data_IF_631904167654
#
_entry.id   IF_631904167654
#
_cell.length_a   1.000
_cell.length_b   1.000
_cell.length_c   1.000
_cell.angle_alpha   90.00
_cell.angle_beta   90.00
_cell.angle_gamma   90.00
#
_symmetry.space_group_name_H-M   'P 1'
#
loop_
_entity.id
_entity.type
_entity.pdbx_description
1 polymer ?
#
# COMPACT_ATOMS: atom_id res chain seq x y z
N UNK A 1 -3.49 65.50 10.04
CA UNK A 1 -2.36 65.16 8.81
C UNK A 1 -2.90 64.13 9.39
N UNK A 2 -3.26 63.64 8.27
CA UNK A 2 -3.04 62.41 8.64
C UNK A 2 -2.05 61.25 8.21
N UNK A 3 -2.15 60.20 9.38
CA UNK A 3 -1.13 59.61 9.12
C UNK A 3 -1.37 58.04 7.97
N UNK A 4 -0.68 58.09 6.41
CA UNK A 4 -0.82 56.94 5.80
C UNK A 4 -0.56 55.47 6.70
N UNK A 5 -1.73 54.75 6.31
CA UNK A 5 -1.63 53.50 6.44
C UNK A 5 -0.54 52.99 5.54
N UNK A 6 0.37 52.44 5.71
CA UNK A 6 1.22 51.31 5.15
C UNK A 6 0.76 49.80 5.14
N UNK A 7 -0.57 49.65 4.33
CA UNK A 7 -0.73 47.92 4.44
C UNK A 7 0.21 47.49 3.08
N UNK A 8 1.66 46.67 4.46
CA UNK A 8 2.76 45.77 3.56
C UNK A 8 1.56 44.72 3.75
N UNK A 9 1.27 44.18 2.30
CA UNK A 9 0.32 43.49 1.79
C UNK A 9 2.23 41.82 1.80
N UNK A 10 1.74 41.11 2.98
CA UNK A 10 2.46 39.72 3.13
C UNK A 10 1.71 39.04 1.94
N UNK A 11 2.41 38.38 0.53
CA UNK A 11 2.67 37.89 -0.06
C UNK A 11 3.42 36.40 0.31
N UNK A 12 2.32 35.60 1.13
CA UNK A 12 3.22 34.43 1.16
C UNK A 12 3.11 33.74 0.05
N UNK A 13 4.04 33.86 -0.47
CA UNK A 13 4.79 32.37 -1.32
C UNK A 13 4.72 31.35 -0.94
N UNK A 14 3.47 30.45 -1.12
CA UNK A 14 3.77 29.21 -0.64
C UNK A 14 4.95 28.47 -1.24
N UNK A 15 5.94 28.42 -0.69
CA UNK A 15 7.11 27.53 -1.20
C UNK A 15 6.45 26.16 0.00
N UNK A 16 5.52 25.79 -1.38
CA UNK A 16 5.67 24.12 -1.22
C UNK A 16 7.06 23.50 -1.01
N UNK A 17 7.75 23.42 0.46
CA UNK A 17 8.59 22.54 0.65
C UNK A 17 8.04 21.53 0.04
N UNK A 18 8.98 21.04 -1.31
CA UNK A 18 8.56 19.39 -1.72
C UNK A 18 9.56 19.17 -0.46
N UNK A 19 8.67 18.52 0.00
CA UNK A 19 9.95 17.79 1.41
C UNK A 19 10.35 16.33 0.81
N UNK A 20 11.35 16.16 0.89
CA UNK A 20 12.52 15.54 0.05
C UNK A 20 12.43 14.31 1.02
N UNK A 21 11.16 13.49 1.07
CA UNK A 21 11.63 12.55 2.29
C UNK A 21 12.52 11.31 1.79
N UNK A 22 13.54 11.26 2.62
CA UNK A 22 14.72 10.46 2.23
C UNK A 22 14.32 9.22 3.97
N UNK A 23 13.96 8.18 3.26
CA UNK A 23 13.67 6.65 4.32
C UNK A 23 14.88 6.20 4.45
N UNK A 24 14.67 5.81 6.23
CA UNK A 24 16.19 4.82 6.41
C UNK A 24 15.88 3.65 6.57
N UNK A 25 16.29 2.63 5.72
CA UNK A 25 15.73 1.10 5.79
C UNK A 25 16.73 0.26 6.51
N UNK A 26 16.43 -0.52 7.61
CA UNK A 26 17.49 -1.99 8.06
C UNK A 26 16.96 -2.97 6.20
N UNK A 27 18.30 -3.50 5.62
CA UNK A 27 18.26 -4.22 4.73
C UNK A 27 18.57 -5.45 5.31
N UNK A 28 17.81 -6.50 4.93
CA UNK A 28 18.13 -7.72 5.51
C UNK A 28 17.74 -9.02 4.37
N UNK A 29 17.81 -9.95 4.39
CA UNK A 29 17.36 -11.28 4.00
C UNK A 29 16.57 -11.93 5.10
N UNK A 30 14.67 -12.37 4.42
CA UNK A 30 13.97 -12.44 5.22
C UNK A 30 12.74 -13.78 4.89
N UNK A 31 12.53 -14.38 5.37
CA UNK A 31 11.60 -15.33 4.61
C UNK A 31 9.83 -14.83 5.53
N UNK A 32 8.96 -14.35 4.69
CA UNK A 32 7.83 -14.12 5.33
C UNK A 32 6.95 -15.13 5.23
N UNK A 33 5.94 -15.60 6.34
CA UNK A 33 5.40 -16.32 6.70
C UNK A 33 4.26 -17.15 5.15
N UNK A 34 3.62 -16.02 4.19
CA UNK A 34 2.69 -16.20 3.16
C UNK A 34 3.81 -16.40 1.96
N UNK A 35 4.96 -15.92 1.80
CA UNK A 35 5.79 -15.44 0.67
C UNK A 35 6.15 -17.23 0.27
N UNK A 36 6.46 -17.84 -0.86
CA UNK A 36 7.13 -18.18 -1.82
C UNK A 36 8.25 -18.79 -1.66
N UNK A 37 9.26 -17.80 -1.47
CA UNK A 37 10.71 -17.38 -1.09
C UNK A 37 10.74 -16.30 -0.68
N UNK A 38 12.51 -16.36 -0.34
CA UNK A 38 13.18 -15.16 0.60
C UNK A 38 13.71 -14.15 -0.35
N UNK A 39 12.86 -12.71 0.35
CA UNK A 39 13.54 -11.43 0.21
C UNK A 39 14.67 -10.99 0.93
N UNK A 40 14.81 -10.21 -0.57
CA UNK A 40 15.96 -8.75 0.34
C UNK A 40 14.77 -7.59 0.63
N UNK A 41 15.23 -7.07 1.75
CA UNK A 41 13.74 -6.32 2.28
C UNK A 41 14.91 -5.42 2.20
N UNK A 42 14.00 -3.95 1.95
CA UNK A 42 13.97 -2.69 2.87
C UNK A 42 13.22 -2.89 4.27
N UNK A 43 13.30 -2.66 5.32
CA UNK A 43 12.82 -2.51 6.42
C UNK A 43 12.60 -1.27 6.86
N UNK A 44 11.53 -0.48 6.94
CA UNK A 44 11.64 1.05 6.96
C UNK A 44 11.75 1.27 8.36
N UNK A 45 12.43 1.64 8.97
CA UNK A 45 13.36 2.33 10.60
C UNK A 45 12.29 3.28 11.27
N UNK A 46 12.56 4.14 10.62
CA UNK A 46 11.46 5.38 10.69
C UNK A 46 11.19 6.11 9.55
N UNK A 47 9.83 6.53 9.83
CA UNK A 47 10.02 7.89 8.45
C UNK A 47 8.72 8.68 9.57
N UNK A 48 9.08 10.26 9.34
CA UNK A 48 8.40 11.52 9.31
C UNK A 48 7.54 11.64 8.73
N UNK A 49 6.54 11.73 8.45
CA UNK A 49 5.03 11.93 7.87
C UNK A 49 4.50 13.40 7.69
N UNK A 50 4.72 14.55 7.28
CA UNK A 50 5.02 15.97 7.34
C UNK A 50 3.75 16.39 5.76
N UNK A 51 2.57 16.96 6.22
CA UNK A 51 1.53 17.65 5.70
C UNK A 51 1.18 16.29 4.73
N UNK A 52 0.06 16.71 4.39
CA UNK A 52 -0.39 15.99 2.99
C UNK A 52 -0.69 14.56 3.63
N UNK A 53 -0.15 13.27 5.06
CA UNK A 53 -0.79 12.64 5.53
C UNK A 53 -0.45 11.61 4.32
N UNK A 54 1.04 12.21 3.38
CA UNK A 54 1.55 10.72 2.43
C UNK A 54 2.95 11.32 2.32
N UNK A 55 3.46 10.58 1.91
CA UNK A 55 5.46 10.15 1.75
C UNK A 55 5.48 10.51 0.27
N UNK A 56 6.45 11.33 0.00
CA UNK A 56 7.23 10.94 -1.65
C UNK A 56 8.17 10.60 -1.22
N UNK A 57 9.00 9.50 -1.50
CA UNK A 57 10.22 8.97 -1.50
C UNK A 57 11.38 9.25 -2.57
N UNK A 58 11.94 10.01 -2.28
CA UNK A 58 12.82 10.28 -3.56
C UNK A 58 14.39 9.73 -2.76
N UNK A 59 15.03 8.84 -1.68
CA UNK A 59 16.20 8.21 -1.47
C UNK A 59 15.68 7.34 -0.87
N UNK A 60 16.55 6.36 -0.24
CA UNK A 60 16.86 5.23 0.92
C UNK A 60 18.24 5.36 1.21
N UNK A 61 18.31 5.52 2.72
CA UNK A 61 19.59 5.25 3.29
C UNK A 61 19.66 4.30 4.04
N UNK A 62 21.24 3.49 4.04
CA UNK A 62 21.19 2.55 4.88
C UNK A 62 22.25 1.71 3.88
N UNK A 63 22.73 0.78 5.04
CA UNK A 63 24.11 -0.32 4.88
C UNK A 63 23.50 -1.11 4.33
N UNK A 64 24.05 -1.46 3.30
CA UNK A 64 23.61 -2.88 2.22
C UNK A 64 24.54 -3.91 2.68
N UNK A 65 23.86 -5.33 2.64
CA UNK A 65 24.48 -6.24 3.17
C UNK A 65 25.48 -6.63 1.92
N UNK A 66 26.73 -7.73 1.96
CA UNK A 66 27.81 -7.65 0.86
C UNK A 66 27.96 -6.76 -0.36
N UNK A 67 27.56 -7.26 -1.12
CA UNK A 67 27.58 -6.15 -2.83
C UNK A 67 26.19 -5.85 -3.40
N UNK A 68 25.48 -6.04 -2.28
CA UNK A 68 24.01 -5.86 -2.82
C UNK A 68 23.85 -3.96 -3.08
N UNK A 69 22.79 -3.77 -3.41
CA UNK A 69 22.44 -2.34 -3.08
C UNK A 69 20.68 -2.10 -3.62
N UNK A 70 20.12 -1.10 -3.96
CA UNK A 70 18.43 -1.03 -4.16
C UNK A 70 18.04 -1.54 -5.80
N UNK A 71 18.83 -2.05 -6.57
CA UNK A 71 18.27 -2.74 -7.65
C UNK A 71 18.23 -4.32 -7.27
N UNK A 72 18.54 -4.85 -5.82
CA UNK A 72 18.58 -6.06 -5.43
C UNK A 72 17.43 -5.91 -4.54
N UNK A 73 16.64 -5.08 -3.93
CA UNK A 73 15.46 -4.71 -3.10
C UNK A 73 14.48 -5.94 -4.07
N UNK A 74 13.69 -6.54 -3.49
CA UNK A 74 12.31 -7.29 -3.66
C UNK A 74 11.26 -7.16 -2.82
N UNK A 75 11.28 -6.44 -1.33
CA UNK A 75 10.60 -5.99 -0.33
C UNK A 75 10.62 -5.12 0.04
N UNK A 76 9.62 -4.10 0.32
CA UNK A 76 9.34 -3.13 0.83
C UNK A 76 8.43 -3.25 1.89
N UNK A 77 9.20 -2.84 3.33
CA UNK A 77 8.51 -2.78 4.66
C UNK A 77 8.27 -1.62 5.08
N UNK A 78 6.99 -1.22 5.34
CA UNK A 78 6.56 0.03 6.37
C UNK A 78 5.49 -0.24 7.42
N UNK A 79 6.48 -0.75 8.36
CA UNK A 79 4.88 -0.03 9.24
C UNK A 79 4.52 0.98 10.30
N UNK A 80 3.65 0.86 11.04
CA UNK A 80 3.54 1.83 12.44
C UNK A 80 3.57 3.53 12.27
N UNK A 81 3.73 4.21 10.92
CA UNK A 81 3.37 4.96 10.01
C UNK A 81 2.13 5.47 10.91
N UNK A 82 1.88 6.00 12.08
CA UNK A 82 0.15 6.06 12.14
C UNK A 82 -0.18 7.29 11.60
N UNK A 83 0.21 8.37 10.88
CA UNK A 83 -0.13 9.71 9.84
C UNK A 83 0.00 9.60 8.51
N UNK A 84 0.09 8.20 8.04
CA UNK A 84 0.27 7.93 6.68
C UNK A 84 -1.18 7.71 5.96
N UNK A 85 -1.95 8.47 5.66
CA UNK A 85 -3.56 8.17 4.96
C UNK A 85 -3.13 7.56 3.61
N UNK A 86 -2.32 8.09 3.27
CA UNK A 86 -2.26 7.27 1.39
C UNK A 86 -1.04 6.81 1.06
N UNK A 87 -0.63 6.03 -0.23
CA UNK A 87 0.17 5.15 -0.38
C UNK A 87 1.12 6.10 -1.02
N UNK A 88 2.37 5.09 -0.56
CA UNK A 88 4.02 6.42 -0.70
C UNK A 88 3.96 5.80 -2.22
N UNK A 89 4.77 7.28 -2.62
CA UNK A 89 5.00 6.93 -3.71
C UNK A 89 6.12 7.23 -4.42
N UNK A 90 6.67 7.01 -5.26
CA UNK A 90 8.08 6.93 -5.75
C UNK A 90 9.56 6.01 -5.48
N UNK A 91 8.46 4.90 -4.98
CA UNK A 91 9.04 3.89 -4.19
C UNK A 91 9.55 2.97 -5.16
N UNK A 92 9.20 2.74 -6.52
CA UNK A 92 9.53 2.36 -7.74
C UNK A 92 10.67 2.82 -8.26
N UNK A 93 10.80 3.98 -8.68
CA UNK A 93 12.35 5.24 -8.63
C UNK A 93 13.35 4.79 -7.42
N UNK A 94 13.42 4.06 -6.72
CA UNK A 94 14.64 3.64 -5.80
C UNK A 94 14.38 1.78 -5.94
N UNK A 95 13.82 1.39 -5.51
CA UNK A 95 13.13 0.34 -5.90
C UNK A 95 13.05 -0.75 -6.85
N UNK A 96 13.91 -0.98 -8.49
CA UNK A 96 13.03 -1.36 -9.41
C UNK A 96 12.34 -2.83 -9.32
N UNK A 97 12.54 -3.61 -8.61
CA UNK A 97 12.46 -5.06 -9.01
C UNK A 97 11.61 -5.55 -7.53
N UNK A 98 10.43 -4.59 -7.30
CA UNK A 98 9.81 -5.11 -5.98
C UNK A 98 8.80 -6.13 -6.25
N UNK A 99 8.76 -7.69 -5.66
CA UNK A 99 8.26 -8.50 -5.79
C UNK A 99 7.12 -8.82 -4.72
N UNK A 100 7.38 -7.92 -3.40
CA UNK A 100 6.53 -7.60 -2.17
C UNK A 100 6.83 -6.25 -1.74
N UNK A 101 5.38 -6.08 -1.15
CA UNK A 101 5.08 -4.54 -0.41
C UNK A 101 4.39 -4.97 0.57
N UNK A 102 4.34 -4.61 1.66
CA UNK A 102 4.17 -4.73 3.15
C UNK A 102 4.03 -3.34 3.69
N UNK A 103 2.73 -2.71 4.24
CA UNK A 103 2.16 -1.56 4.79
C UNK A 103 1.26 -1.81 5.80
N UNK A 104 1.43 -1.76 6.68
CA UNK A 104 0.97 -2.22 8.12
C UNK A 104 0.51 -1.60 9.59
N UNK A 105 -0.44 -1.50 9.78
CA UNK A 105 -0.41 -0.45 11.10
C UNK A 105 -0.59 1.15 10.88
N UNK A 106 -1.12 1.67 9.72
CA UNK A 106 -1.33 3.40 9.60
C UNK A 106 -3.18 3.27 9.31
N UNK A 107 -2.95 4.80 8.76
CA UNK A 107 -4.15 5.08 8.78
C UNK A 107 -4.79 5.41 7.56
N UNK A 108 -4.23 4.62 6.18
CA UNK A 108 -4.19 4.25 4.89
C UNK A 108 -5.51 3.91 4.38
N UNK A 109 -6.02 4.78 3.53
CA UNK A 109 -7.68 5.38 3.56
C UNK A 109 -8.02 4.49 2.31
N UNK A 110 -7.21 4.95 0.98
CA UNK A 110 -7.02 3.70 -0.41
C UNK A 110 -6.03 3.37 -0.79
N UNK A 111 -6.43 2.60 -1.60
CA UNK A 111 -5.00 2.13 -3.13
C UNK A 111 -6.01 2.42 -3.96
N UNK A 112 -5.32 2.46 -4.94
CA UNK A 112 -5.83 3.36 -6.19
C UNK A 112 -4.24 2.30 -7.42
N UNK A 113 -5.22 2.03 -8.20
CA UNK A 113 -4.60 1.39 -9.77
C UNK A 113 -3.39 1.89 -10.19
N UNK A 114 -3.67 3.42 -9.57
CA UNK A 114 -2.26 4.40 -10.26
C UNK A 114 -1.06 4.16 -9.07
N UNK A 115 -1.13 3.65 -8.11
CA UNK A 115 -0.57 3.45 -6.88
C UNK A 115 0.12 2.00 -6.93
N UNK A 116 -0.49 1.31 -7.77
CA UNK A 116 0.11 -0.41 -8.07
C UNK A 116 0.60 -0.92 -9.39
N UNK A 117 -0.25 0.39 -10.72
CA UNK A 117 0.50 -0.16 -11.85
C UNK A 117 1.87 -0.35 -11.83
N UNK A 118 2.90 0.57 -11.21
CA UNK A 118 4.29 0.87 -11.42
C UNK A 118 4.88 -0.23 -10.85
N UNK A 119 4.46 -1.38 -10.11
CA UNK A 119 4.73 -2.45 -9.59
C UNK A 119 4.21 -3.68 -10.47
N UNK A 120 4.62 -3.73 -11.63
CA UNK A 120 4.20 -5.25 -12.69
C UNK A 120 4.98 -6.29 -12.12
N UNK A 121 5.85 -6.30 -10.99
CA UNK A 121 6.07 -7.45 -10.45
C UNK A 121 6.11 -8.34 -9.31
N UNK A 122 4.57 -7.31 -8.57
CA UNK A 122 4.09 -7.77 -7.50
C UNK A 122 3.64 -8.92 -7.23
N UNK A 123 4.52 -9.90 -6.50
CA UNK A 123 3.26 -11.01 -5.97
C UNK A 123 2.70 -11.38 -4.50
N UNK A 124 3.00 -10.25 -3.80
CA UNK A 124 2.71 -10.21 -2.43
C UNK A 124 2.56 -8.94 -1.80
N UNK A 125 1.31 -8.48 -1.55
CA UNK A 125 0.87 -7.42 -1.42
C UNK A 125 -0.26 -7.71 0.01
N UNK A 126 0.38 -6.76 1.23
CA UNK A 126 0.09 -6.57 2.95
C UNK A 126 -0.02 -5.48 2.96
N UNK A 127 -1.94 -4.88 3.22
CA UNK A 127 -1.76 -4.00 3.77
C UNK A 127 -2.81 -4.41 5.05
N UNK A 128 -2.83 -4.79 6.06
CA UNK A 128 -3.60 -5.06 6.79
C UNK A 128 -3.68 -3.81 8.25
N UNK A 129 -4.45 -3.88 9.10
CA UNK A 129 -4.52 -2.55 10.49
C UNK A 129 -4.43 -0.98 9.81
N UNK A 130 -4.92 -1.44 8.73
CA UNK A 130 -4.92 0.47 8.00
C UNK A 130 -6.62 0.52 7.70
N UNK A 131 -7.22 1.70 7.05
CA UNK A 131 -8.60 2.00 7.01
C UNK A 131 -9.01 1.88 5.53
N UNK A 132 -8.68 0.82 4.83
CA UNK A 132 -9.25 1.08 3.84
C UNK A 132 -10.89 0.53 3.49
N UNK A 133 -11.63 1.21 2.27
CA UNK A 133 -12.89 0.65 2.91
C UNK A 133 -14.10 0.64 1.54
N UNK A 134 -13.08 0.51 0.49
CA UNK A 134 -13.29 -0.01 -1.11
C UNK A 134 -12.31 -0.81 -2.18
N UNK A 135 -12.80 -1.60 -2.21
CA UNK A 135 -11.54 -2.39 -3.58
C UNK A 135 -12.34 -2.12 -4.82
N UNK A 136 -11.74 -1.29 -6.02
CA UNK A 136 -12.52 -1.34 -6.86
C UNK A 136 -12.10 -1.91 -8.26
N UNK A 137 -13.09 -2.04 -9.12
CA UNK A 137 -12.90 -2.98 -10.39
C UNK A 137 -11.52 -3.01 -10.79
N UNK A 138 -10.66 -1.81 -10.75
CA UNK A 138 -9.97 -1.83 -12.06
C UNK A 138 -8.55 -1.79 -10.91
N UNK A 139 -8.22 -1.67 -9.21
CA UNK A 139 -7.22 -1.87 -8.55
C UNK A 139 -6.36 -2.40 -8.96
N UNK A 140 -6.34 -3.92 -9.43
CA UNK A 140 -5.36 -5.16 -9.67
C UNK A 140 -5.25 -5.07 -11.14
N UNK A 141 -4.96 -4.05 -12.20
CA UNK A 141 -5.37 -4.63 -13.63
C UNK A 141 -3.60 -4.67 -14.05
N UNK A 142 -2.93 -3.76 -13.00
CA UNK A 142 -1.11 -4.11 -13.88
C UNK A 142 -0.90 -5.47 -13.03
N UNK A 143 -1.17 -5.93 -12.03
CA UNK A 143 -0.49 -6.72 -10.96
C UNK A 143 -0.79 -8.03 -11.13
N UNK A 144 -0.73 -8.62 -12.55
CA UNK A 144 -1.34 -10.25 -12.58
C UNK A 144 -0.39 -11.57 -12.10
N UNK A 145 0.49 -11.03 -11.86
CA UNK A 145 1.40 -11.90 -10.47
C UNK A 145 0.84 -12.28 -9.01
N UNK A 146 0.27 -11.15 -8.62
CA UNK A 146 -0.69 -11.26 -7.11
C UNK A 146 -0.61 -12.53 -6.37
N UNK A 147 -0.38 -12.91 -6.16
CA UNK A 147 0.12 -15.10 -4.93
C UNK A 147 -0.96 -14.72 -3.78
N UNK A 148 -0.56 -13.52 -3.44
CA UNK A 148 -1.30 -13.38 -1.16
C UNK A 148 -1.47 -12.10 -1.67
N UNK A 149 -2.97 -11.96 -1.17
CA UNK A 149 -3.45 -10.50 -0.58
C UNK A 149 -3.95 -10.71 0.43
N UNK A 150 -3.48 -9.81 1.62
CA UNK A 150 -3.35 -9.59 2.96
C UNK A 150 -3.71 -8.19 2.85
N UNK A 151 -5.22 -8.10 3.52
CA UNK A 151 -6.48 -7.24 3.75
C UNK A 151 -6.94 -7.00 5.09
N UNK A 152 -6.65 -8.17 5.66
CA UNK A 152 -7.08 -7.95 7.26
C UNK A 152 -7.57 -6.84 7.88
N UNK A 153 -8.35 -6.65 8.85
CA UNK A 153 -8.19 -5.26 9.68
C UNK A 153 -8.12 -4.50 9.19
N UNK A 154 -8.98 -3.79 8.05
CA UNK A 154 -9.65 -2.34 7.14
C UNK A 154 -11.36 -2.56 7.84
N UNK A 155 -11.04 -1.34 6.87
CA UNK A 155 -12.69 -1.05 7.35
C UNK A 155 -13.42 -1.52 5.79
N UNK A 156 -13.20 -2.40 5.04
CA UNK A 156 -13.41 -2.61 3.92
C UNK A 156 -15.04 -2.70 3.62
N UNK A 157 -15.95 -2.29 3.39
CA UNK A 157 -17.28 -2.64 3.53
C UNK A 157 -17.38 -2.91 1.98
N UNK A 158 -16.82 -2.36 0.92
CA UNK A 158 -17.24 -2.51 -0.68
C UNK A 158 -16.39 -3.53 -1.37
N UNK A 159 -16.74 -4.50 -1.99
CA UNK A 159 -15.76 -4.92 -3.10
C UNK A 159 -16.21 -5.07 -4.46
N UNK A 160 -15.50 -4.70 -5.32
CA UNK A 160 -16.32 -4.65 -6.69
C UNK A 160 -15.99 -6.13 -7.36
N UNK A 161 -17.32 -6.56 -8.13
CA UNK A 161 -17.58 -8.18 -8.42
C UNK A 161 -16.47 -8.59 -9.01
N UNK A 162 -15.73 -7.86 -10.09
CA UNK A 162 -14.51 -7.99 -10.31
C UNK A 162 -13.48 -7.35 -10.11
N UNK A 163 -12.93 -6.90 -9.01
CA UNK A 163 -11.49 -6.11 -8.45
C UNK A 163 -10.53 -7.33 -8.55
N UNK A 164 -10.74 -8.96 -8.37
CA UNK A 164 -10.09 -9.93 -8.42
C UNK A 164 -10.20 -10.63 -9.71
N UNK A 165 -10.64 -10.38 -10.39
CA UNK A 165 -10.99 -11.30 -11.85
C UNK A 165 -9.85 -10.99 -12.48
N UNK A 166 -8.77 -10.76 -12.70
CA UNK A 166 -7.68 -10.70 -13.13
C UNK A 166 -6.88 -11.55 -12.57
N UNK A 167 -6.40 -11.85 -11.16
CA UNK A 167 -5.51 -12.13 -10.35
C UNK A 167 -5.59 -13.96 -10.18
N UNK A 168 -5.23 -14.53 -11.34
CA UNK A 168 -5.10 -15.89 -11.82
C UNK A 168 -4.18 -16.60 -10.83
N UNK A 169 -3.23 -16.22 -10.82
CA UNK A 169 -2.53 -16.55 -9.42
C UNK A 169 -2.69 -16.53 -8.12
N UNK A 170 -3.71 -16.01 -7.47
CA UNK A 170 -3.55 -15.63 -6.29
C UNK A 170 -4.69 -16.79 -5.65
N UNK A 171 -3.63 -17.41 -4.60
CA UNK A 171 -3.39 -18.57 -3.63
C UNK A 171 -3.78 -18.33 -2.64
N UNK A 172 -3.77 -17.09 -1.69
CA UNK A 172 -4.19 -16.66 -0.61
C UNK A 172 -4.86 -15.05 -0.60
N UNK A 173 -5.99 -14.85 0.12
CA UNK A 173 -6.73 -13.95 0.12
C UNK A 173 -7.36 -13.83 1.40
N UNK A 174 -6.59 -12.85 2.29
CA UNK A 174 -7.44 -12.93 3.94
C UNK A 174 -7.69 -11.48 4.08
N UNK A 175 -8.74 -11.56 4.38
CA UNK A 175 -10.02 -10.74 4.53
C UNK A 175 -10.77 -10.51 5.87
N UNK A 176 -10.84 -11.02 7.11
CA UNK A 176 -11.08 -10.95 8.04
C UNK A 176 -10.91 -9.66 8.93
N UNK A 177 -11.91 -9.66 9.59
CA UNK A 177 -11.53 -8.15 10.84
C UNK A 177 -12.26 -6.92 9.78
N UNK A 178 -13.11 -6.73 8.74
CA UNK A 178 -13.35 -6.03 7.93
C UNK A 178 -14.94 -5.92 8.35
N UNK A 179 -15.70 -4.57 7.68
CA UNK A 179 -16.84 -4.02 8.07
C UNK A 179 -18.17 -4.70 7.24
N UNK A 180 -17.49 -5.99 6.37
CA UNK A 180 -18.38 -6.72 5.58
C UNK A 180 -18.69 -8.17 6.48
N UNK A 181 -19.77 -8.49 6.96
CA UNK A 181 -19.38 -9.61 7.72
C UNK A 181 -19.12 -10.89 6.91
N UNK A 182 -19.72 -11.20 5.55
CA UNK A 182 -19.09 -12.20 4.79
C UNK A 182 -17.25 -12.11 4.33
N UNK A 183 -17.10 -11.48 4.62
CA UNK A 183 -15.33 -11.84 4.22
C UNK A 183 -14.67 -12.32 5.52
N UNK A 184 -14.04 -13.50 4.83
CA UNK A 184 -13.09 -14.49 5.58
C UNK A 184 -11.55 -14.38 5.08
N UNK A 185 -11.01 -15.68 5.73
CA UNK A 185 -9.96 -16.07 5.02
C UNK A 185 -9.52 -17.14 4.21
N UNK A 186 -9.12 -17.27 2.68
CA UNK A 186 -9.15 -18.41 2.53
C UNK A 186 -7.40 -18.28 1.96
N UNK A 187 -6.86 -19.97 2.41
CA UNK A 187 -5.23 -19.85 2.28
C UNK A 187 -5.11 -20.85 1.09
N UNK A 188 -6.07 -21.26 0.33
CA UNK A 188 -6.08 -22.16 -0.68
C UNK A 188 -6.58 -21.50 -1.99
N UNK A 189 -6.34 -22.00 -3.33
CA UNK A 189 -6.68 -21.74 -4.34
C UNK A 189 -8.15 -22.14 -4.67
N UNK A 190 -8.75 -23.00 -3.85
CA UNK A 190 -9.86 -23.64 -3.97
C UNK A 190 -10.65 -22.63 -3.53
N UNK A 191 -10.32 -22.68 -2.28
CA UNK A 191 -10.79 -21.63 -0.88
C UNK A 191 -11.11 -20.62 -1.61
N UNK A 192 -9.81 -19.80 -2.12
CA UNK A 192 -9.84 -18.35 -3.19
C UNK A 192 -11.14 -18.24 -3.86
N UNK A 193 -11.29 -19.17 -4.75
CA UNK A 193 -11.86 -19.07 -5.98
C UNK A 193 -13.70 -18.88 -5.20
N UNK A 194 -13.87 -19.49 -4.13
CA UNK A 194 -14.92 -19.64 -3.78
C UNK A 194 -15.60 -18.83 -2.86
N UNK A 195 -14.46 -17.85 -1.95
CA UNK A 195 -14.69 -16.49 -1.89
C UNK A 195 -15.13 -15.38 -2.46
N UNK A 196 -13.68 -15.67 -3.82
CA UNK A 196 -14.31 -14.61 -4.74
C UNK A 196 -15.73 -14.90 -5.65
N UNK A 197 -15.84 -15.94 -5.58
CA UNK A 197 -17.39 -16.35 -6.21
C UNK A 197 -18.37 -15.52 -5.53
N UNK A 198 -18.28 -15.45 -4.22
CA UNK A 198 -19.40 -15.27 -2.89
C UNK A 198 -18.95 -13.54 -3.22
N UNK A 199 -18.02 -13.01 -3.20
CA UNK A 199 -18.08 -11.74 -3.16
C UNK A 199 -18.32 -11.22 -4.40
N UNK A 200 -18.42 -11.59 -5.23
CA UNK A 200 -19.32 -11.80 -7.15
C UNK A 200 -20.71 -11.90 -6.91
N UNK A 201 -21.39 -12.89 -5.93
CA UNK A 201 -22.64 -12.75 -5.04
C UNK A 201 -23.21 -11.77 -4.30
N UNK A 202 -22.57 -10.32 -4.48
CA UNK A 202 -23.09 -9.45 -4.06
C UNK A 202 -22.94 -9.18 -2.57
N UNK A 203 -22.29 -10.27 -1.43
CA UNK A 203 -22.90 -10.78 -0.19
C UNK A 203 -21.50 -9.23 0.70
N UNK A 204 -21.26 -8.41 -0.48
CA UNK A 204 -20.35 -7.37 -0.15
C UNK A 204 -20.41 -5.78 -0.27
N UNK A 205 -21.34 -5.46 -0.15
CA UNK A 205 -22.23 -4.08 -0.64
C UNK A 205 -22.89 -3.41 0.58
N UNK A 206 -22.26 -2.37 1.00
CA UNK A 206 -22.67 -0.76 2.03
C UNK A 206 -24.13 -0.83 1.00
N UNK A 207 -24.94 -0.69 1.76
CA UNK A 207 -26.27 -0.09 1.54
C UNK A 207 -26.44 1.52 1.60
N UNK A 208 -25.17 2.08 1.20
CA UNK A 208 -25.30 3.66 1.44
C UNK A 208 -25.21 4.16 -0.36
N UNK A 209 -24.66 3.11 -1.56
CA UNK A 209 -24.34 3.59 -2.53
C UNK A 209 -25.86 2.95 -3.71
N UNK A 210 -27.13 2.70 -3.06
CA UNK A 210 -28.02 2.93 -3.44
C UNK A 210 -29.07 3.82 -4.09
#
# INVERSE_FOLDING_TARGET
MELNQIKVLFLILSFQIINCEKIQCYFQMIFHLLASEGYYECMVLNVEIFNQNSILLTNADGRHHERKNNDNVQAFYLSDALELQKFPTGIDKIFKNLSMISITNTKLKEITKEDLKVFPNLKNLHIYGSQIKILKEDLFENNLKVEVLWLSDNKISHIDSKSFSKLNNLNVLLLSGNDCESLTDARTREKVLKLIRQIEQNMCHSREFI
#
